data_IF_649353897620
#
_entry.id   IF_649353897620
#
_cell.length_a   1.000
_cell.length_b   1.000
_cell.length_c   1.000
_cell.angle_alpha   90.00
_cell.angle_beta   90.00
_cell.angle_gamma   90.00
#
_symmetry.space_group_name_H-M   'P 1'
#
loop_
_entity.id
_entity.type
_entity.pdbx_description
1 polymer ?
#
# COMPACT_ATOMS: atom_id res chain seq x y z
N UNK A 1 -18.26 7.59 -7.66
CA UNK A 1 -17.14 6.15 -7.67
C UNK A 1 -17.23 6.67 -6.17
N UNK A 2 -16.95 5.40 -5.07
CA UNK A 2 -17.09 5.32 -3.39
C UNK A 2 -15.42 5.68 -3.48
N UNK A 3 -15.68 5.68 -1.66
CA UNK A 3 -13.77 5.89 -1.51
C UNK A 3 -12.82 4.69 -2.04
N UNK A 4 -13.86 3.75 -1.55
CA UNK A 4 -13.01 2.52 -1.44
C UNK A 4 -12.40 2.44 -3.05
N UNK A 5 -13.32 3.13 -3.97
CA UNK A 5 -13.24 2.60 -5.93
C UNK A 5 -11.62 3.93 -6.15
N UNK A 6 -11.94 4.86 -5.30
CA UNK A 6 -11.06 6.04 -5.17
C UNK A 6 -9.61 5.63 -5.02
N UNK A 7 -9.38 4.83 -3.96
CA UNK A 7 -8.66 4.40 -3.00
C UNK A 7 -7.57 3.26 -3.93
N UNK A 8 -8.74 2.36 -4.72
CA UNK A 8 -7.55 1.55 -5.73
C UNK A 8 -7.46 1.86 -6.54
N UNK A 9 -8.43 3.27 -7.35
CA UNK A 9 -7.51 4.15 -8.44
C UNK A 9 -6.29 4.46 -8.26
N UNK A 10 -6.20 5.29 -6.90
CA UNK A 10 -4.47 5.74 -6.59
C UNK A 10 -4.08 4.34 -6.46
N UNK A 11 -4.35 3.98 -6.11
CA UNK A 11 -2.61 2.49 -5.71
C UNK A 11 -2.39 1.65 -7.22
N UNK A 12 -3.71 1.44 -8.11
CA UNK A 12 -3.20 1.12 -9.79
C UNK A 12 -2.50 2.26 -10.22
N UNK A 13 -2.68 3.41 -9.70
CA UNK A 13 -1.47 4.34 -10.80
C UNK A 13 -0.37 4.33 -9.96
N UNK A 14 -0.31 3.89 -8.58
CA UNK A 14 1.33 3.50 -8.13
C UNK A 14 1.84 2.30 -8.76
N UNK A 15 0.65 1.60 -8.69
CA UNK A 15 1.59 0.37 -8.98
C UNK A 15 2.23 0.48 -10.40
N UNK A 16 1.21 0.81 -11.49
CA UNK A 16 1.52 1.12 -12.58
C UNK A 16 2.97 1.89 -12.70
N UNK A 17 3.05 3.22 -11.92
CA UNK A 17 4.42 3.93 -12.11
C UNK A 17 5.55 2.63 -11.40
N UNK A 18 5.16 2.07 -10.14
CA UNK A 18 6.49 1.20 -9.61
C UNK A 18 6.87 -0.21 -10.92
N UNK A 19 6.09 -0.52 -11.52
CA UNK A 19 6.03 -1.18 -12.39
C UNK A 19 6.57 -1.32 -14.03
N UNK A 20 6.54 0.72 -14.08
CA UNK A 20 7.60 1.00 -15.29
C UNK A 20 8.57 0.78 -15.36
N UNK A 21 9.83 0.42 -16.52
CA UNK A 21 10.74 0.67 -16.56
C UNK A 21 11.22 1.82 -16.83
N UNK A 22 12.07 2.47 -15.84
CA UNK A 22 12.95 4.12 -15.63
C UNK A 22 13.97 3.65 -16.68
N UNK A 23 14.39 4.99 -17.80
CA UNK A 23 14.96 5.13 -18.53
C UNK A 23 16.62 5.90 -16.93
N UNK A 24 17.26 5.28 -16.79
CA UNK A 24 18.12 5.85 -15.44
C UNK A 24 19.17 6.15 -16.37
N UNK A 25 18.73 7.64 -17.29
CA UNK A 25 19.91 7.73 -18.08
C UNK A 25 21.11 8.67 -17.65
N UNK A 26 20.78 9.46 -16.62
CA UNK A 26 21.11 10.27 -15.63
C UNK A 26 21.01 10.66 -14.44
N UNK A 27 21.87 10.98 -13.37
CA UNK A 27 21.05 11.31 -12.06
C UNK A 27 19.63 12.38 -11.83
N UNK A 28 19.80 13.54 -12.57
CA UNK A 28 18.94 14.38 -12.48
C UNK A 28 17.84 13.27 -12.63
N UNK A 29 17.55 12.64 -13.74
CA UNK A 29 16.69 11.37 -13.71
C UNK A 29 15.77 10.64 -12.42
N UNK A 30 17.21 10.11 -12.34
CA UNK A 30 17.08 9.31 -10.72
C UNK A 30 16.52 10.15 -9.60
N UNK A 31 17.17 11.32 -9.51
CA UNK A 31 16.64 12.09 -8.25
C UNK A 31 15.36 12.67 -9.03
N UNK A 32 14.66 13.36 -10.08
CA UNK A 32 13.19 12.93 -10.05
C UNK A 32 12.70 11.86 -10.16
N UNK A 33 12.70 10.71 -10.31
CA UNK A 33 12.14 9.37 -9.73
C UNK A 33 12.41 9.04 -8.15
N UNK A 34 13.37 9.38 -7.46
CA UNK A 34 13.30 9.48 -6.06
C UNK A 34 12.36 10.24 -5.55
N UNK A 35 12.07 11.49 -6.21
CA UNK A 35 11.06 12.50 -5.50
C UNK A 35 9.59 12.22 -5.47
N UNK A 36 9.43 11.57 -7.07
CA UNK A 36 8.01 11.01 -7.31
C UNK A 36 7.77 9.75 -6.16
N UNK A 37 8.63 8.92 -6.37
CA UNK A 37 8.62 8.04 -4.74
C UNK A 37 8.35 8.07 -3.72
N UNK A 38 8.80 8.95 -3.34
CA UNK A 38 9.00 9.89 -2.03
C UNK A 38 7.19 10.13 -2.00
N UNK A 39 6.99 10.90 -3.16
CA UNK A 39 5.23 11.37 -2.84
C UNK A 39 4.37 10.47 -2.54
N UNK A 40 4.79 9.20 -3.31
CA UNK A 40 3.79 7.46 -3.36
C UNK A 40 4.22 6.87 -1.99
N UNK A 41 5.34 6.81 -1.57
CA UNK A 41 5.70 6.44 -0.12
C UNK A 41 5.03 6.89 0.98
N UNK A 42 4.48 8.24 0.73
CA UNK A 42 3.59 9.22 1.56
C UNK A 42 2.28 8.55 1.67
N UNK A 43 1.73 8.88 0.39
CA UNK A 43 0.24 8.44 0.06
C UNK A 43 -0.09 7.26 0.16
N UNK A 44 0.64 6.35 -0.41
CA UNK A 44 0.31 5.03 -0.08
C UNK A 44 0.25 4.65 1.39
N UNK A 45 1.53 5.30 2.23
CA UNK A 45 1.13 4.94 3.77
C UNK A 45 -0.12 5.45 4.46
N UNK A 46 -0.90 6.76 3.86
CA UNK A 46 -2.12 7.52 4.23
C UNK A 46 -3.47 6.41 4.17
N UNK A 47 -3.11 5.77 2.48
CA UNK A 47 -4.56 4.90 1.97
C UNK A 47 -4.22 3.56 2.57
N UNK A 48 -3.06 3.35 3.21
CA UNK A 48 -3.06 1.86 4.23
C UNK A 48 -3.88 2.22 5.18
N UNK A 49 -3.35 3.02 6.15
CA UNK A 49 -4.03 4.03 7.31
C UNK A 49 -5.59 3.71 6.97
N UNK A 50 -5.89 4.34 5.79
CA UNK A 50 -7.51 4.71 6.09
C UNK A 50 -8.09 2.93 5.81
N UNK A 51 -7.63 2.67 5.02
CA UNK A 51 -8.21 1.39 4.74
C UNK A 51 -8.21 0.08 5.53
N UNK A 52 -7.29 0.43 6.78
CA UNK A 52 -7.32 -0.37 7.82
C UNK A 52 -8.47 0.54 9.01
N UNK A 53 -8.68 1.48 8.78
CA UNK A 53 -9.73 1.99 9.25
C UNK A 53 -11.24 1.59 9.09
N UNK A 54 -11.36 1.53 7.62
CA UNK A 54 -12.33 1.16 7.24
C UNK A 54 -12.77 -0.31 7.20
N UNK A 55 -11.61 -1.31 7.06
CA UNK A 55 -11.86 -2.34 7.56
C UNK A 55 -12.19 -2.50 9.38
N UNK A 56 -11.70 -1.80 9.71
CA UNK A 56 -12.04 -2.05 11.86
C UNK A 56 -13.63 -1.40 12.08
N UNK A 57 -13.56 -0.28 11.27
CA UNK A 57 -15.33 0.14 11.48
C UNK A 57 -16.58 -1.13 11.17
N UNK A 58 -15.50 -1.80 9.83
CA UNK A 58 -16.63 -3.04 9.08
C UNK A 58 -17.05 -4.58 10.22
N UNK A 59 -15.77 -4.79 10.67
CA UNK A 59 -15.37 -5.47 11.19
C UNK A 59 -16.36 -5.52 12.94
N UNK A 60 -16.17 -4.41 13.43
CA UNK A 60 -17.16 -3.52 14.36
C UNK A 60 -18.46 -3.73 13.90
N UNK A 61 -18.68 -2.76 13.15
CA UNK A 61 -20.51 -3.07 12.50
C UNK A 61 -20.65 -4.65 12.34
N UNK A 62 -19.89 -5.68 12.10
CA UNK A 62 -20.56 -7.28 11.86
C UNK A 62 -20.47 -7.27 13.41
N UNK A 63 -19.91 -7.42 14.64
CA UNK A 63 -19.56 -7.87 15.62
C UNK A 63 -21.23 -6.93 16.36
N UNK A 64 -21.44 -5.92 15.90
CA UNK A 64 -22.19 -5.31 16.86
C UNK A 64 -24.33 -6.27 16.38
N UNK A 65 -23.92 -5.75 14.24
CA UNK A 65 -25.14 -6.48 14.00
C UNK A 65 -25.50 -8.10 14.03
N UNK A 66 -24.45 -9.04 14.03
CA UNK A 66 -24.52 -10.25 14.19
C UNK A 66 -23.90 -10.93 15.51
N UNK A 67 -24.06 -10.26 16.33
CA UNK A 67 -23.87 -10.45 17.92
C UNK A 67 -24.10 -11.90 18.20
N UNK A 68 -25.42 -12.44 17.99
CA UNK A 68 -25.76 -13.75 18.48
C UNK A 68 -25.32 -14.44 17.73
N UNK A 69 -25.31 -14.27 16.51
CA UNK A 69 -24.53 -15.60 15.24
C UNK A 69 -23.70 -15.24 15.96
N UNK A 70 -22.66 -14.85 16.14
CA UNK A 70 -20.68 -14.81 16.38
C UNK A 70 -21.09 -15.70 17.70
N UNK A 71 -21.69 -15.39 19.11
CA UNK A 71 -21.64 -16.26 20.19
C UNK A 71 -21.97 -17.49 19.76
N UNK A 72 -22.85 -17.63 19.26
CA UNK A 72 -23.38 -19.34 18.79
C UNK A 72 -22.07 -20.16 18.09
N UNK A 73 -21.02 -19.57 17.66
CA UNK A 73 -20.30 -19.97 17.27
C UNK A 73 -18.62 -20.63 17.87
N UNK A 74 -18.26 -21.53 17.83
CA UNK A 74 -16.91 -21.68 18.26
C UNK A 74 -15.64 -20.60 17.81
N UNK A 75 -15.11 -20.32 18.52
CA UNK A 75 -13.96 -19.10 18.82
C UNK A 75 -13.18 -19.08 17.25
N UNK A 76 -12.89 -20.13 16.86
CA UNK A 76 -12.31 -20.26 15.49
C UNK A 76 -12.90 -20.14 14.22
N UNK A 77 -14.12 -20.18 14.37
CA UNK A 77 -15.17 -20.19 12.80
C UNK A 77 -15.56 -19.01 12.96
N UNK A 78 -15.96 -18.48 14.56
CA UNK A 78 -15.87 -16.53 14.75
C UNK A 78 -14.98 -15.63 14.16
N UNK A 79 -13.74 -16.08 14.39
CA UNK A 79 -12.71 -15.43 13.59
C UNK A 79 -12.51 -15.60 12.64
N UNK A 80 -13.00 -16.73 11.85
CA UNK A 80 -13.29 -16.88 10.52
C UNK A 80 -14.41 -15.95 9.83
N UNK A 81 -15.63 -16.10 10.11
CA UNK A 81 -16.58 -14.99 9.74
C UNK A 81 -16.29 -13.60 9.54
N UNK A 82 -15.59 -13.24 10.30
CA UNK A 82 -15.66 -11.77 10.67
C UNK A 82 -14.54 -11.12 10.13
N UNK A 83 -12.89 -12.22 10.00
CA UNK A 83 -12.29 -12.04 8.81
C UNK A 83 -12.57 -11.81 7.48
N UNK A 84 -13.80 -13.10 7.04
CA UNK A 84 -14.36 -13.32 5.37
C UNK A 84 -14.97 -11.99 5.47
N UNK A 85 -15.83 -11.51 6.28
CA UNK A 85 -16.68 -10.18 6.32
C UNK A 85 -15.96 -9.25 5.43
N UNK A 86 -15.06 -8.73 5.53
CA UNK A 86 -14.17 -7.48 5.29
C UNK A 86 -13.33 -8.27 4.07
N UNK A 87 -13.53 -9.19 3.46
CA UNK A 87 -12.43 -9.75 2.27
C UNK A 87 -12.08 -8.62 1.25
N UNK A 88 -12.42 -7.81 0.97
CA UNK A 88 -11.84 -6.62 0.30
C UNK A 88 -11.45 -5.91 0.78
N UNK A 89 -11.59 -5.49 1.65
CA UNK A 89 -10.46 -4.37 2.49
C UNK A 89 -9.40 -5.03 3.07
N UNK A 90 -9.49 -6.35 3.79
CA UNK A 90 -8.26 -7.34 3.69
C UNK A 90 -7.47 -7.07 2.38
N UNK A 91 -7.99 -7.30 1.52
CA UNK A 91 -7.25 -7.29 -0.17
C UNK A 91 -6.60 -6.24 -0.37
N UNK A 92 -7.51 -5.29 -0.25
CA UNK A 92 -6.95 -3.94 -0.46
C UNK A 92 -5.45 -3.35 0.35
N UNK A 93 -5.80 -3.57 1.62
CA UNK A 93 -4.90 -3.17 2.85
C UNK A 93 -3.36 -3.84 2.68
N UNK A 94 -3.66 -5.35 2.47
CA UNK A 94 -2.42 -5.83 1.95
C UNK A 94 -1.40 -5.36 0.65
N UNK A 95 -2.64 -5.23 -0.21
CA UNK A 95 -1.62 -4.70 -1.78
C UNK A 95 -1.05 -3.22 -0.96
N UNK A 96 -1.41 -2.16 -0.78
CA UNK A 96 -0.85 -0.87 -0.07
C UNK A 96 0.05 -1.16 0.35
N UNK A 97 -0.09 -1.98 1.53
CA UNK A 97 1.45 -2.42 2.31
C UNK A 97 2.92 -2.88 1.13
N UNK A 98 1.91 -3.51 0.71
CA UNK A 98 3.32 -3.90 -0.58
C UNK A 98 3.24 -3.00 -1.57
N UNK A 99 2.48 -2.02 -2.06
CA UNK A 99 2.83 -0.65 -2.89
C UNK A 99 3.54 -0.10 -1.68
N UNK A 100 3.90 0.04 -0.63
CA UNK A 100 4.23 1.09 0.40
C UNK A 100 5.92 0.96 0.47
N UNK A 101 5.98 -0.84 0.72
CA UNK A 101 7.28 -1.22 0.64
C UNK A 101 7.77 -1.60 -0.28
N UNK A 102 7.34 -1.28 -1.86
CA UNK A 102 7.96 -1.27 -2.87
C UNK A 102 8.60 0.17 -3.07
N UNK A 103 7.79 1.17 -2.57
CA UNK A 103 8.45 2.15 -3.16
C UNK A 103 9.84 2.78 -2.15
N UNK A 104 9.44 2.36 -0.70
CA UNK A 104 10.84 2.47 0.35
C UNK A 104 11.94 1.62 -0.26
N UNK A 105 11.77 0.66 -1.09
CA UNK A 105 12.89 -0.40 -1.33
C UNK A 105 13.36 0.48 -2.87
N UNK A 106 12.42 1.03 -3.70
CA UNK A 106 13.25 1.39 -5.22
C UNK A 106 14.19 2.82 -4.70
N UNK A 107 13.29 3.46 -3.22
CA UNK A 107 14.12 4.91 -2.59
C UNK A 107 15.82 4.51 -2.44
N UNK A 108 15.48 3.31 -1.66
CA UNK A 108 16.76 3.21 -1.11
C UNK A 108 17.85 2.59 -2.18
N UNK A 109 17.32 2.06 -3.38
CA UNK A 109 18.39 1.69 -4.15
C UNK A 109 18.70 2.69 -4.94
N UNK A 110 17.45 3.85 -5.77
CA UNK A 110 18.12 4.60 -5.80
C UNK A 110 19.15 5.94 -5.33
N UNK A 111 18.64 5.80 -4.33
CA UNK A 111 20.28 6.63 -3.13
C UNK A 111 21.47 5.86 -3.46
N UNK A 112 21.31 4.27 -3.33
CA UNK A 112 22.47 3.99 -3.76
C UNK A 112 23.75 3.83 -5.17
N UNK A 113 22.25 3.74 -6.34
CA UNK A 113 22.80 4.12 -6.99
C UNK A 113 23.25 5.17 -8.01
N UNK A 114 22.62 6.43 -7.41
CA UNK A 114 22.94 7.70 -7.09
C UNK A 114 24.52 8.10 -6.28
N UNK A 115 24.66 7.65 -5.41
CA UNK A 115 25.82 7.78 -4.85
C UNK A 115 26.85 7.26 -5.56
N UNK A 116 26.92 6.15 -6.21
CA UNK A 116 27.49 5.38 -6.96
C UNK A 116 28.03 6.05 -8.35
N UNK A 117 27.25 7.00 -8.78
CA UNK A 117 26.93 7.79 -9.87
C UNK A 117 27.74 8.95 -9.92
N UNK A 118 27.57 9.46 -8.99
CA UNK A 118 28.34 10.75 -8.30
C UNK A 118 29.78 10.86 -8.23
N UNK A 119 30.27 9.05 -7.36
CA UNK A 119 31.49 9.13 -7.47
C UNK A 119 32.20 8.50 -9.10
N UNK A 120 31.68 7.81 -9.70
CA UNK A 120 32.07 7.61 -11.18
C UNK A 120 32.32 8.44 -11.53
N UNK A 121 31.65 9.84 -11.77
CA UNK A 121 31.70 11.44 -12.41
C UNK A 121 33.15 12.03 -11.59
N UNK A 122 33.63 11.78 -10.87
CA UNK A 122 34.78 12.83 -10.19
C UNK A 122 36.18 11.72 -10.78
N UNK A 123 36.21 10.52 -11.23
CA UNK A 123 37.07 9.53 -11.72
C UNK A 123 37.42 10.13 -13.26
#
# INVERSE_FOLDING_TARGET
MTRIEQIRKEAEDIQSMLECLNDMADIDAMLGRLDQLGVYYARSGELLAEVAGMRDAAMAKLFHDEKETILSLSASLAVKLVNSSAAELNALEKWLDRINAACKHQCDNLRTMISYEKERLKL
#
